data_IF_122153850526
#
_entry.id   IF_122153850526
#
_cell.length_a   1.000
_cell.length_b   1.000
_cell.length_c   1.000
_cell.angle_alpha   90.00
_cell.angle_beta   90.00
_cell.angle_gamma   90.00
#
_symmetry.space_group_name_H-M   'P 1'
#
loop_
_entity.id
_entity.type
_entity.pdbx_description
1 polymer ?
#
# COMPACT_ATOMS: atom_id res chain seq x y z
N UNK A 1 -9.04 -27.48 -12.39
CA UNK A 1 -8.42 -27.22 -11.76
C UNK A 1 -8.04 -25.68 -11.97
N UNK A 2 -8.95 -24.62 -11.29
CA UNK A 2 -7.87 -23.28 -11.05
C UNK A 2 -7.28 -23.21 -9.57
N UNK A 3 -5.78 -23.00 -9.86
CA UNK A 3 -5.22 -22.75 -8.17
C UNK A 3 -5.92 -21.37 -7.88
N UNK A 4 -6.89 -21.00 -6.89
CA UNK A 4 -6.53 -19.95 -6.33
C UNK A 4 -5.58 -19.66 -6.22
N UNK A 5 -4.57 -18.72 -6.28
CA UNK A 5 -3.29 -17.26 -5.96
C UNK A 5 -4.15 -17.86 -4.40
N UNK A 6 -2.95 -18.54 -3.42
CA UNK A 6 -2.91 -18.73 -2.36
C UNK A 6 -2.85 -16.74 -1.82
N UNK A 7 -3.92 -16.11 -1.77
CA UNK A 7 -3.83 -14.79 -0.50
C UNK A 7 -2.30 -14.85 -0.06
N UNK A 8 -1.43 -13.53 -0.16
CA UNK A 8 -0.64 -13.06 0.33
C UNK A 8 -1.04 -12.73 1.79
N UNK A 9 -0.56 -13.31 2.52
CA UNK A 9 -1.53 -13.25 4.08
C UNK A 9 -1.63 -11.31 4.33
N UNK A 10 -0.55 -10.94 3.99
CA UNK A 10 -0.30 -9.31 4.20
C UNK A 10 -1.36 -8.54 3.26
N UNK A 11 -1.73 -8.97 2.31
CA UNK A 11 -2.44 -8.34 1.43
C UNK A 11 -4.29 -8.72 1.61
N UNK A 12 -4.32 -10.01 2.39
CA UNK A 12 -5.58 -10.07 3.19
C UNK A 12 -5.65 -9.24 4.36
N UNK A 13 -4.60 -8.92 4.92
CA UNK A 13 -5.10 -8.05 6.46
C UNK A 13 -4.99 -6.75 5.91
N UNK A 14 -4.43 -6.34 5.01
CA UNK A 14 -4.51 -4.84 4.17
C UNK A 14 -6.04 -4.62 3.74
N UNK A 15 -6.45 -6.03 3.01
CA UNK A 15 -7.64 -5.57 2.91
C UNK A 15 -8.59 -5.12 3.46
N UNK A 16 -8.88 -5.60 4.83
CA UNK A 16 -9.08 -5.82 6.01
C UNK A 16 -9.34 -4.28 6.33
N UNK A 17 -8.33 -3.69 6.21
CA UNK A 17 -7.97 -2.59 6.74
C UNK A 17 -8.91 -1.60 5.42
N UNK A 18 -8.38 -1.50 4.36
CA UNK A 18 -9.24 -0.91 3.17
C UNK A 18 -10.85 -1.16 3.40
N UNK A 19 -11.44 -2.25 3.69
CA UNK A 19 -12.24 -2.81 3.92
C UNK A 19 -12.83 -1.67 5.49
N UNK A 20 -12.36 -1.61 6.37
CA UNK A 20 -12.94 -1.00 7.40
C UNK A 20 -12.62 0.43 7.41
N UNK A 21 -12.01 1.20 6.21
CA UNK A 21 -12.18 1.98 6.02
C UNK A 21 -12.77 3.10 5.15
N UNK A 22 -14.31 2.11 5.28
CA UNK A 22 -15.05 1.98 3.86
C UNK A 22 -14.82 2.04 2.25
N UNK A 23 -13.46 1.66 1.49
CA UNK A 23 -13.34 1.55 0.56
C UNK A 23 -13.47 0.13 0.18
N UNK A 24 -14.20 0.31 -1.09
CA UNK A 24 -14.03 -1.08 -1.76
C UNK A 24 -12.83 -1.71 -2.42
N UNK A 25 -12.50 -2.71 -1.81
CA UNK A 25 -10.87 -3.19 -2.42
C UNK A 25 -11.00 -3.76 -3.79
N UNK A 26 -10.27 -3.76 -4.41
CA UNK A 26 -9.73 -4.70 -5.63
C UNK A 26 -8.49 -5.16 -5.31
N UNK A 27 -8.21 -6.18 -5.97
CA UNK A 27 -6.98 -6.91 -5.54
C UNK A 27 -6.13 -6.74 -6.79
N UNK A 28 -4.69 -6.60 -7.36
CA UNK A 28 -3.56 -6.82 -8.17
C UNK A 28 -3.08 -7.46 -8.25
N UNK A 29 -3.26 -8.44 -9.41
CA UNK A 29 -2.49 -9.77 -9.64
C UNK A 29 -1.18 -9.83 -10.06
N UNK A 30 -1.19 -8.99 -10.94
CA UNK A 30 0.28 -8.42 -11.62
C UNK A 30 2.01 -8.47 -10.70
N UNK A 31 2.33 -9.46 -11.57
CA UNK A 31 3.87 -9.88 -10.54
C UNK A 31 4.82 -9.00 -10.64
N UNK A 32 4.77 -8.12 -11.56
CA UNK A 32 5.30 -6.90 -12.01
C UNK A 32 4.42 -5.23 -11.19
N UNK A 33 3.07 -5.58 -10.61
CA UNK A 33 2.86 -4.32 -10.20
C UNK A 33 3.13 -3.66 -9.67
N UNK A 34 3.53 -2.12 -9.65
CA UNK A 34 3.83 -1.38 -8.18
C UNK A 34 2.70 -1.49 -7.14
N UNK A 35 1.49 -1.76 -7.59
CA UNK A 35 0.01 -1.46 -6.56
C UNK A 35 0.12 -3.23 -6.83
N UNK A 36 -0.19 -3.26 -5.21
CA UNK A 36 -0.99 -5.04 -4.49
C UNK A 36 -2.45 -4.43 -4.58
N UNK A 37 -3.11 -3.30 -4.07
CA UNK A 37 -4.25 -3.57 -3.51
C UNK A 37 -4.65 -1.93 -4.24
N UNK A 38 -6.24 -2.13 -4.80
CA UNK A 38 -7.00 -0.49 -5.22
C UNK A 38 -8.01 -0.28 -4.15
N UNK A 39 -8.21 0.57 -3.38
CA UNK A 39 -9.38 0.90 -2.90
C UNK A 39 -10.26 1.96 -3.69
N UNK A 40 -11.53 1.82 -3.73
CA UNK A 40 -12.14 3.14 -3.92
C UNK A 40 -13.73 3.45 -3.16
N UNK A 41 -13.71 4.25 -3.11
CA UNK A 41 -14.87 4.98 -2.57
C UNK A 41 -15.44 5.84 -3.33
N UNK A 42 -16.47 7.07 -2.82
CA UNK A 42 -17.15 8.30 -3.53
C UNK A 42 -16.42 9.29 -4.15
N UNK A 43 -15.54 9.38 -3.11
CA UNK A 43 -14.48 10.23 -3.30
C UNK A 43 -12.92 10.39 -4.06
N UNK A 44 -12.02 9.19 -3.99
CA UNK A 44 -11.12 9.15 -4.30
C UNK A 44 -10.79 7.41 -4.69
N UNK A 45 -9.77 7.24 -5.49
CA UNK A 45 -8.88 5.81 -5.34
C UNK A 45 -7.92 5.95 -5.01
N UNK A 46 -7.54 5.09 -3.95
CA UNK A 46 -6.38 4.87 -3.21
C UNK A 46 -5.91 3.66 -3.76
N UNK A 47 -4.37 3.99 -4.37
CA UNK A 47 -2.95 2.99 -5.01
C UNK A 47 -2.64 2.50 -4.00
N UNK A 48 -2.13 1.10 -3.12
CA UNK A 48 -1.42 0.40 -2.33
C UNK A 48 -0.63 -0.22 -2.71
N UNK A 49 0.63 -0.21 -2.21
CA UNK A 49 1.65 -1.28 -2.25
C UNK A 49 1.82 -2.00 -0.81
N UNK A 50 1.74 -2.60 -0.42
CA UNK A 50 1.80 -4.00 0.58
C UNK A 50 3.03 -4.36 0.79
N UNK A 51 3.69 -4.20 1.49
CA UNK A 51 4.72 -4.88 1.71
C UNK A 51 4.80 -5.37 3.48
N UNK A 52 5.79 -6.42 3.65
CA UNK A 52 5.85 -7.50 5.01
C UNK A 52 7.38 -7.21 5.29
N UNK A 53 7.55 -6.86 6.70
CA UNK A 53 8.69 -6.98 6.89
C UNK A 53 8.91 -7.62 8.68
N UNK A 54 9.69 -7.73 8.85
CA UNK A 54 10.09 -8.82 10.11
C UNK A 54 10.39 -8.15 11.10
N UNK A 55 11.21 -6.65 11.26
CA UNK A 55 11.09 -5.56 12.34
C UNK A 55 10.09 -4.51 12.13
N UNK A 56 9.72 -3.48 12.81
CA UNK A 56 9.35 -2.26 12.63
C UNK A 56 10.93 -1.63 12.35
N UNK A 57 10.54 -0.01 11.21
CA UNK A 57 11.72 0.32 11.06
C UNK A 57 11.66 2.04 12.02
N UNK A 58 12.73 1.98 12.16
CA UNK A 58 13.07 3.51 12.88
C UNK A 58 12.59 4.87 12.43
N UNK A 59 12.21 4.77 11.52
CA UNK A 59 11.55 5.73 11.35
C UNK A 59 11.36 6.34 9.68
N UNK A 60 10.53 7.18 9.07
CA UNK A 60 10.21 7.93 8.15
C UNK A 60 11.53 7.45 6.82
N UNK A 61 12.52 8.04 7.59
CA UNK A 61 14.10 8.21 6.57
C UNK A 61 14.53 7.10 6.09
N UNK A 62 14.28 5.80 6.97
CA UNK A 62 15.17 4.01 6.60
C UNK A 62 13.72 3.98 5.60
N UNK A 63 12.80 3.78 5.38
CA UNK A 63 11.25 3.68 5.01
C UNK A 63 11.57 4.52 3.17
N UNK A 64 11.97 5.57 3.70
CA UNK A 64 12.30 6.14 2.39
C UNK A 64 13.53 5.60 1.13
N UNK A 65 14.24 5.38 2.09
CA UNK A 65 15.64 4.80 1.14
C UNK A 65 15.81 3.28 1.11
N UNK A 66 14.32 2.59 1.48
CA UNK A 66 14.46 0.79 1.33
C UNK A 66 13.56 0.92 0.32
N UNK A 67 12.30 1.52 0.09
CA UNK A 67 11.19 1.98 -0.87
C UNK A 67 11.40 2.78 -1.62
N UNK A 68 12.42 3.38 -1.88
CA UNK A 68 12.75 4.41 -3.38
C UNK A 68 12.56 4.17 -4.31
N UNK A 69 12.98 2.80 -5.00
CA UNK A 69 12.54 2.42 -6.46
C UNK A 69 10.92 2.10 -6.58
N UNK A 70 10.13 1.70 -5.59
CA UNK A 70 8.80 1.13 -5.37
C UNK A 70 7.82 2.29 -5.18
N UNK A 71 8.14 3.50 -5.06
CA UNK A 71 8.03 4.87 -4.66
C UNK A 71 7.71 5.82 -6.01
N UNK A 72 8.84 5.44 -6.76
CA UNK A 72 9.29 5.85 -7.94
C UNK A 72 7.82 5.20 -8.89
N UNK A 73 7.95 4.04 -9.27
CA UNK A 73 7.11 3.49 -9.66
C UNK A 73 5.40 3.93 -9.65
N UNK A 74 5.53 3.73 -8.11
CA UNK A 74 3.96 4.27 -7.18
C UNK A 74 3.65 5.82 -8.08
N UNK A 75 4.57 6.62 -8.29
CA UNK A 75 4.92 7.96 -8.73
C UNK A 75 4.58 8.11 -10.51
N UNK A 76 4.95 7.07 -11.26
CA UNK A 76 5.22 7.01 -12.24
C UNK A 76 3.29 6.66 -13.11
N UNK A 77 2.62 6.25 -11.78
CA UNK A 77 1.30 5.70 -12.01
C UNK A 77 0.70 7.20 -11.99
N UNK A 78 0.70 7.87 -13.87
CA UNK A 78 -0.26 8.71 -13.58
C UNK A 78 -1.96 8.63 -13.23
N UNK A 79 -2.34 10.20 -12.97
CA UNK A 79 -4.20 9.54 -12.37
C UNK A 79 -4.25 11.37 -12.29
N UNK A 80 -5.41 11.18 -12.21
CA UNK A 80 -6.76 12.47 -11.48
C UNK A 80 -6.41 12.97 -10.53
N UNK A 81 -6.30 14.02 -10.00
CA UNK A 81 -6.05 14.21 -8.79
C UNK A 81 -6.73 14.10 -7.34
N UNK A 82 -7.54 13.12 -7.70
CA UNK A 82 -8.19 11.82 -6.67
C UNK A 82 -7.54 10.86 -6.58
N UNK A 83 -6.36 10.35 -6.48
CA UNK A 83 -5.73 9.24 -6.75
C UNK A 83 -4.34 9.35 -5.84
N UNK A 84 -5.06 8.96 -4.81
CA UNK A 84 -3.86 8.79 -3.44
C UNK A 84 -3.45 7.24 -3.20
N UNK A 85 -1.86 7.60 -3.09
CA UNK A 85 -0.86 6.71 -3.54
C UNK A 85 0.06 6.00 -1.92
N UNK A 86 -0.05 4.95 -1.44
CA UNK A 86 -0.02 4.56 -0.51
C UNK A 86 1.28 3.42 -0.22
N UNK A 87 2.28 3.95 0.43
CA UNK A 87 2.98 2.09 0.69
C UNK A 87 2.99 1.91 2.31
N UNK A 88 2.13 0.71 2.34
CA UNK A 88 1.98 0.40 3.89
C UNK A 88 2.91 -0.91 4.04
N UNK A 89 3.42 -0.66 5.21
CA UNK A 89 4.31 -1.33 6.08
C UNK A 89 4.05 -2.42 7.05
N UNK A 90 3.49 -3.86 6.78
CA UNK A 90 3.18 -4.76 8.02
C UNK A 90 4.61 -4.90 8.78
N UNK A 91 5.49 -5.01 9.97
CA UNK A 91 6.10 -5.53 10.65
C UNK A 91 5.40 -6.47 11.88
N UNK A 92 5.86 -7.02 12.25
CA UNK A 92 5.27 -8.45 12.69
C UNK A 92 4.53 -7.97 13.81
N UNK A 93 5.14 -7.37 14.98
CA UNK A 93 4.16 -6.78 16.34
C UNK A 93 3.94 -5.70 16.23
N UNK A 94 3.99 -4.84 15.05
CA UNK A 94 3.59 -3.20 15.54
C UNK A 94 2.35 -3.16 14.29
N UNK A 95 2.12 -4.07 13.39
CA UNK A 95 0.72 -3.92 12.82
C UNK A 95 1.20 -3.22 11.78
N UNK A 96 0.42 -2.32 10.80
CA UNK A 96 0.58 -1.88 9.79
C UNK A 96 0.72 -0.33 10.26
N UNK A 97 1.86 0.25 9.59
CA UNK A 97 1.91 1.49 9.62
C UNK A 97 2.06 2.24 8.26
N UNK A 98 1.38 3.34 7.62
CA UNK A 98 1.00 3.55 6.90
C UNK A 98 1.52 5.05 6.16
N UNK A 99 2.08 5.13 4.49
CA UNK A 99 3.11 6.39 4.73
C UNK A 99 2.04 6.33 2.83
N UNK A 100 1.93 8.25 2.71
CA UNK A 100 1.15 8.69 1.59
C UNK A 100 2.67 8.98 0.68
N UNK A 101 2.86 8.71 -0.21
CA UNK A 101 3.40 8.84 -1.21
C UNK A 101 2.99 10.27 -2.30
N UNK A 102 4.36 11.01 -2.28
CA UNK A 102 4.26 12.61 -3.07
C UNK A 102 5.36 12.60 -4.17
N UNK A 103 4.93 13.31 -4.66
CA UNK A 103 5.96 13.65 -6.10
C UNK A 103 7.54 13.57 -5.21
N UNK A 104 7.42 14.78 -4.12
CA UNK A 104 8.55 14.74 -3.75
C UNK A 104 8.99 14.15 -2.16
N UNK A 105 8.40 12.61 -2.07
CA UNK A 105 8.72 12.67 -0.76
C UNK A 105 7.51 11.55 -0.16
N UNK A 106 7.35 11.34 0.93
CA UNK A 106 6.85 10.23 1.72
C UNK A 106 6.49 10.70 3.15
N UNK A 107 5.49 10.93 3.61
CA UNK A 107 4.54 11.15 4.72
C UNK A 107 4.08 10.05 5.65
N UNK A 108 4.47 9.62 6.91
CA UNK A 108 4.10 8.82 7.56
C UNK A 108 2.39 9.65 7.89
N UNK A 109 1.38 8.51 8.03
CA UNK A 109 -0.21 8.84 8.44
C UNK A 109 -1.07 7.87 9.18
N UNK A 110 -1.74 7.96 9.40
CA UNK A 110 -2.26 7.89 10.92
C UNK A 110 -3.31 7.26 9.85
N UNK A 111 -3.74 5.80 10.06
CA UNK A 111 -5.18 5.10 9.57
C UNK A 111 -5.86 4.97 10.48
N UNK A 112 -7.29 5.22 10.72
CA UNK A 112 -7.85 4.33 11.82
C UNK A 112 -8.04 2.71 12.15
#
# INVERSE_FOLDING_TARGET
>A
MTTTPRARPVEFEARSVLDSLGYHALRFNGSGSPVNLVGIDDHEVLLVQVRRERLPYAGIREVNAKYRADMDRLRAIGGPRCCTKEIWVCSGHEGFRFYEVFPGGLMEIERP
#
